data_IF_003897254954
#
_entry.id   IF_003897254954
#
_cell.length_a   1.000
_cell.length_b   1.000
_cell.length_c   1.000
_cell.angle_alpha   90.00
_cell.angle_beta   90.00
_cell.angle_gamma   90.00
#
_symmetry.space_group_name_H-M   'P 1'
#
loop_
_entity.id
_entity.type
_entity.pdbx_description
1 polymer ?
#
# COMPACT_ATOMS: atom_id res chain seq x y z
N UNK A 1 -45.04 -54.59 -31.47
CA UNK A 1 -45.16 -54.13 -30.17
C UNK A 1 -43.67 -53.51 -31.22
N UNK A 2 -43.40 -52.07 -31.17
CA UNK A 2 -42.06 -51.81 -31.48
C UNK A 2 -41.99 -50.40 -31.19
N UNK A 3 -41.14 -51.22 -29.93
CA UNK A 3 -40.78 -49.33 -28.79
C UNK A 3 -40.39 -48.21 -29.60
N UNK A 4 -40.55 -47.05 -29.90
CA UNK A 4 -39.74 -45.94 -29.81
C UNK A 4 -39.32 -45.74 -27.94
N UNK A 5 -37.64 -45.61 -28.69
CA UNK A 5 -37.30 -44.76 -27.82
C UNK A 5 -36.63 -43.39 -27.82
N UNK A 6 -37.14 -42.75 -27.45
CA UNK A 6 -36.94 -41.24 -27.41
C UNK A 6 -36.21 -40.50 -26.76
N UNK A 7 -34.95 -40.22 -27.43
CA UNK A 7 -33.89 -39.80 -26.81
C UNK A 7 -34.33 -38.49 -25.82
N UNK A 8 -34.38 -38.18 -24.93
CA UNK A 8 -34.36 -36.90 -24.02
C UNK A 8 -32.51 -36.42 -23.93
N UNK A 9 -32.87 -34.69 -25.08
CA UNK A 9 -32.01 -34.14 -24.40
C UNK A 9 -31.93 -33.21 -23.26
N UNK A 10 -30.97 -33.30 -22.68
CA UNK A 10 -30.41 -33.10 -21.03
C UNK A 10 -29.81 -31.61 -21.54
N UNK A 11 -30.39 -30.26 -21.59
CA UNK A 11 -29.78 -28.91 -21.30
C UNK A 11 -29.11 -28.98 -20.22
N UNK A 12 -27.24 -28.65 -20.62
CA UNK A 12 -26.50 -28.57 -19.77
C UNK A 12 -26.69 -27.00 -19.03
N UNK A 13 -26.68 -26.25 -17.82
CA UNK A 13 -26.62 -25.15 -17.81
C UNK A 13 -25.07 -24.47 -17.71
N UNK A 14 -25.53 -23.58 -18.30
CA UNK A 14 -24.34 -22.72 -18.84
C UNK A 14 -23.60 -22.38 -17.93
N UNK A 15 -22.34 -22.48 -17.24
CA UNK A 15 -21.83 -21.78 -16.32
C UNK A 15 -21.43 -20.50 -16.70
N UNK A 16 -21.99 -19.47 -15.91
CA UNK A 16 -21.14 -18.06 -16.16
C UNK A 16 -19.77 -17.98 -15.35
N UNK A 17 -18.97 -17.78 -16.98
CA UNK A 17 -17.31 -17.75 -16.68
C UNK A 17 -17.79 -16.73 -16.38
N UNK A 18 -17.36 -16.45 -14.54
CA UNK A 18 -16.60 -15.18 -14.23
C UNK A 18 -15.28 -14.67 -15.40
N UNK A 19 -15.53 -13.79 -16.50
CA UNK A 19 -14.05 -13.14 -17.13
C UNK A 19 -12.87 -12.75 -16.55
N UNK A 20 -11.86 -13.74 -16.35
CA UNK A 20 -10.66 -13.56 -15.86
C UNK A 20 -10.34 -12.84 -16.95
N UNK A 21 -10.04 -11.64 -15.86
CA UNK A 21 -8.95 -10.61 -16.51
C UNK A 21 -7.51 -11.03 -16.95
N UNK A 22 -7.51 -9.83 -18.74
CA UNK A 22 -5.89 -10.54 -19.06
C UNK A 22 -4.98 -9.79 -18.03
N UNK A 23 -3.72 -10.29 -17.86
CA UNK A 23 -2.74 -9.90 -18.29
C UNK A 23 -1.93 -8.90 -18.33
N UNK A 24 -2.25 -8.40 -19.65
CA UNK A 24 -1.91 -7.78 -20.52
C UNK A 24 -2.82 -6.49 -20.31
N UNK A 25 -4.27 -6.66 -19.70
CA UNK A 25 -5.05 -5.43 -19.15
C UNK A 25 -4.93 -4.98 -17.41
N UNK A 26 -4.20 -6.08 -17.11
CA UNK A 26 -4.00 -6.18 -15.56
C UNK A 26 -2.71 -4.38 -15.72
N UNK A 27 -1.56 -4.92 -16.35
CA UNK A 27 -0.21 -4.47 -16.29
C UNK A 27 -0.74 -2.62 -17.39
N UNK A 28 -1.58 -2.82 -18.18
CA UNK A 28 -2.11 -1.77 -18.75
C UNK A 28 -2.88 -1.07 -17.36
N UNK A 29 -3.48 -1.39 -16.70
CA UNK A 29 -3.76 -0.50 -15.48
C UNK A 29 -3.16 -0.34 -14.21
N UNK A 30 -1.88 -0.85 -14.17
CA UNK A 30 -1.07 -0.53 -13.39
C UNK A 30 -0.46 0.37 -14.32
N UNK A 31 -0.27 0.30 -15.24
CA UNK A 31 0.91 1.46 -16.18
C UNK A 31 -0.20 3.06 -15.97
N UNK A 32 -1.73 2.98 -16.28
CA UNK A 32 -2.24 3.97 -15.38
C UNK A 32 -1.80 4.96 -13.93
N UNK A 33 -1.59 3.45 -12.90
CA UNK A 33 -1.91 3.93 -11.99
C UNK A 33 0.13 4.46 -11.64
N UNK A 34 1.03 4.15 -12.24
CA UNK A 34 2.51 4.70 -11.94
C UNK A 34 2.16 6.11 -12.72
N UNK A 35 1.10 6.63 -13.62
CA UNK A 35 1.30 7.72 -13.84
C UNK A 35 0.93 9.05 -12.90
N UNK A 36 0.48 8.07 -11.45
CA UNK A 36 -0.33 8.85 -10.76
C UNK A 36 0.69 8.50 -9.29
N UNK A 37 1.95 7.94 -9.24
CA UNK A 37 2.56 7.56 -8.53
C UNK A 37 2.58 6.47 -7.36
N UNK A 38 1.78 5.25 -8.71
CA UNK A 38 1.35 4.26 -7.86
C UNK A 38 0.14 3.95 -6.57
N UNK A 39 -0.23 5.41 -6.27
CA UNK A 39 -1.23 5.38 -5.37
C UNK A 39 -2.77 6.22 -6.08
N UNK A 40 -3.69 5.50 -5.77
CA UNK A 40 -4.73 6.87 -6.62
C UNK A 40 -5.99 6.46 -5.07
N UNK A 41 -6.85 7.57 -5.06
CA UNK A 41 -7.78 7.57 -4.08
C UNK A 41 -9.03 7.43 -4.82
N UNK A 42 -10.20 6.50 -4.12
CA UNK A 42 -11.28 6.77 -5.23
C UNK A 42 -11.96 7.49 -6.18
N UNK A 43 -11.85 8.84 -5.42
CA UNK A 43 -12.29 10.33 -6.39
C UNK A 43 -11.06 10.11 -7.50
N UNK A 44 -10.29 10.23 -7.61
CA UNK A 44 -9.13 10.24 -8.43
C UNK A 44 -9.66 9.11 -9.84
N UNK A 45 -9.37 7.83 -9.21
CA UNK A 45 -10.21 7.06 -10.13
C UNK A 45 -11.46 7.01 -10.69
N UNK A 46 -11.89 7.54 -9.92
CA UNK A 46 -13.55 7.98 -10.92
C UNK A 46 -13.27 8.58 -11.88
N UNK A 47 -11.86 9.55 -11.64
CA UNK A 47 -12.34 10.79 -13.33
C UNK A 47 -11.48 9.84 -14.12
N UNK A 48 -9.86 9.53 -13.61
CA UNK A 48 -8.62 8.95 -14.12
C UNK A 48 -9.18 7.74 -15.23
N UNK A 49 -9.43 6.43 -14.31
CA UNK A 49 -9.76 5.42 -14.96
C UNK A 49 -10.76 5.67 -16.42
N UNK A 50 -12.14 6.24 -16.01
CA UNK A 50 -12.91 6.21 -17.26
C UNK A 50 -11.99 6.68 -18.36
N UNK A 51 -11.21 8.07 -18.29
CA UNK A 51 -10.37 8.09 -19.55
C UNK A 51 -9.38 7.27 -20.09
N UNK A 52 -8.61 6.57 -19.02
CA UNK A 52 -7.63 5.74 -19.10
C UNK A 52 -8.30 4.43 -19.81
N UNK A 53 -9.46 4.34 -20.39
CA UNK A 53 -10.12 3.63 -20.80
C UNK A 53 -10.65 1.99 -19.60
N UNK A 54 -11.08 2.63 -18.77
CA UNK A 54 -11.07 1.67 -17.64
C UNK A 54 -12.53 2.53 -17.15
N UNK A 55 -13.41 2.64 -17.70
CA UNK A 55 -14.55 2.89 -17.57
C UNK A 55 -15.48 1.81 -16.54
N UNK A 56 -15.09 0.75 -17.37
CA UNK A 56 -16.07 -0.74 -16.24
C UNK A 56 -15.58 -1.08 -14.75
N UNK A 57 -16.88 -0.38 -13.89
CA UNK A 57 -16.75 -0.29 -12.67
C UNK A 57 -16.61 -2.14 -12.45
N UNK A 58 -16.88 -3.37 -12.74
CA UNK A 58 -16.84 -4.36 -12.22
C UNK A 58 -15.41 -5.28 -13.34
N UNK A 59 -14.93 -4.60 -14.39
CA UNK A 59 -13.78 -4.67 -14.44
C UNK A 59 -12.55 -4.51 -13.49
N UNK A 60 -12.15 -2.89 -13.28
CA UNK A 60 -11.66 -2.11 -12.21
C UNK A 60 -11.58 -2.60 -10.82
N UNK A 61 -12.76 -3.42 -10.59
CA UNK A 61 -13.25 -4.15 -9.62
C UNK A 61 -12.72 -5.57 -9.58
N UNK A 62 -12.29 -6.25 -10.64
CA UNK A 62 -11.87 -7.78 -10.67
C UNK A 62 -10.33 -7.25 -10.60
N UNK A 63 -10.25 -6.05 -11.31
CA UNK A 63 -8.52 -6.24 -11.47
C UNK A 63 -8.10 -6.21 -10.23
N UNK A 64 -8.62 -5.03 -9.64
CA UNK A 64 -8.07 -4.74 -8.14
C UNK A 64 -7.75 -5.72 -6.96
N UNK A 65 -9.12 -6.62 -7.19
CA UNK A 65 -9.46 -7.76 -6.55
C UNK A 65 -8.36 -9.15 -6.95
N UNK A 66 -7.93 -9.11 -7.78
CA UNK A 66 -6.84 -9.71 -8.29
C UNK A 66 -5.40 -9.19 -8.05
N UNK A 67 -5.02 -8.07 -7.75
CA UNK A 67 -4.05 -7.38 -7.23
C UNK A 67 -3.35 -7.18 -5.57
N UNK A 68 -4.48 -7.30 -5.39
CA UNK A 68 -4.66 -7.13 -3.71
C UNK A 68 -4.47 -8.71 -3.81
N UNK A 69 -5.24 -9.40 -4.14
CA UNK A 69 -4.42 -11.04 -3.79
C UNK A 69 -3.59 -11.91 -4.46
N UNK A 70 -3.12 -11.12 -5.64
CA UNK A 70 -1.58 -11.55 -5.79
C UNK A 70 -0.01 -10.87 -4.61
N UNK A 71 -1.31 -10.46 -4.05
CA UNK A 71 0.25 -9.44 -2.67
C UNK A 71 0.82 -7.92 -3.95
N UNK A 72 0.23 -7.66 -4.84
CA UNK A 72 0.48 -6.78 -5.74
C UNK A 72 0.11 -5.18 -5.76
N UNK A 73 -1.10 -5.37 -4.52
CA UNK A 73 -1.49 -4.19 -4.33
C UNK A 73 -2.00 -4.05 -2.91
N UNK A 74 -2.55 -3.19 -2.36
CA UNK A 74 -3.36 -3.36 -1.00
C UNK A 74 -4.00 -1.69 -1.14
N UNK A 75 -5.29 -1.70 -0.38
CA UNK A 75 -6.03 -0.37 0.46
C UNK A 75 -5.20 -0.06 1.32
N UNK A 76 -4.56 1.30 1.04
CA UNK A 76 -3.95 2.11 2.47
C UNK A 76 -4.70 3.07 2.57
N UNK A 77 -5.21 3.56 3.88
CA UNK A 77 -5.92 4.58 3.88
C UNK A 77 -7.12 5.02 3.24
N UNK A 78 -7.88 4.22 2.29
CA UNK A 78 -8.70 4.04 1.63
C UNK A 78 -8.07 4.28 0.15
N UNK A 79 -7.07 4.39 -0.12
CA UNK A 79 -6.43 4.28 -1.12
C UNK A 79 -5.81 3.03 -2.25
N UNK A 80 -5.92 3.22 -3.15
CA UNK A 80 -5.40 1.92 -4.25
C UNK A 80 -3.59 1.89 -3.69
N UNK A 81 -2.75 1.18 -3.43
CA UNK A 81 -1.98 1.76 -3.43
C UNK A 81 -1.16 -0.12 -4.60
N UNK A 82 -0.68 0.09 -5.85
CA UNK A 82 0.15 -0.69 -6.55
C UNK A 82 1.65 -0.91 -6.24
N UNK A 83 2.59 -1.89 -5.93
CA UNK A 83 3.40 -1.82 -5.80
C UNK A 83 4.04 -2.90 -7.31
N UNK A 84 3.44 -3.75 -7.83
CA UNK A 84 4.03 -4.36 -8.78
C UNK A 84 4.59 -3.66 -10.49
N UNK A 85 4.69 -4.43 -11.08
CA UNK A 85 5.05 -3.77 -12.84
C UNK A 85 6.03 -2.66 -12.90
N UNK A 86 5.54 -1.83 -13.12
CA UNK A 86 6.28 -0.24 -13.73
C UNK A 86 5.65 0.65 -12.43
N UNK A 87 5.06 0.07 -11.31
CA UNK A 87 4.93 0.68 -10.00
C UNK A 87 5.65 -0.16 -9.13
N UNK A 88 6.31 -0.79 -9.28
CA UNK A 88 7.20 -1.36 -8.62
C UNK A 88 8.41 -0.71 -9.07
N UNK A 89 9.58 -0.18 -8.04
CA UNK A 89 10.83 0.15 -8.10
C UNK A 89 11.82 -1.10 -8.84
N UNK A 90 13.04 -1.08 -8.99
CA UNK A 90 13.79 -2.04 -9.44
C UNK A 90 14.01 -3.53 -8.32
N UNK A 91 13.01 -2.95 -7.55
CA UNK A 91 12.81 -4.26 -6.41
C UNK A 91 11.49 -4.36 -5.95
N UNK A 92 10.74 -4.84 -6.52
CA UNK A 92 9.31 -5.36 -6.49
C UNK A 92 9.21 -6.51 -5.24
N UNK A 93 9.51 -5.81 -4.01
CA UNK A 93 9.36 -6.65 -2.60
C UNK A 93 8.26 -6.20 -2.05
N UNK A 94 7.34 -7.50 -1.92
CA UNK A 94 6.36 -7.65 -1.26
C UNK A 94 6.99 -7.59 0.51
N UNK A 95 5.91 -6.51 1.05
CA UNK A 95 6.14 -6.62 2.91
C UNK A 95 6.54 -8.03 3.42
N UNK A 96 6.58 -8.80 3.25
CA UNK A 96 6.88 -10.25 3.32
C UNK A 96 8.40 -10.36 2.60
N UNK A 97 8.67 -9.89 1.75
CA UNK A 97 10.03 -10.15 1.52
C UNK A 97 11.16 -9.01 1.91
N UNK A 98 10.37 -7.79 2.39
CA UNK A 98 11.22 -7.00 2.83
C UNK A 98 11.72 -7.43 4.10
N UNK A 99 10.81 -8.21 4.91
CA UNK A 99 10.93 -8.51 5.93
C UNK A 99 12.26 -10.20 6.30
N UNK A 100 11.88 -10.73 5.14
CA UNK A 100 12.75 -11.20 4.80
C UNK A 100 14.39 -11.16 4.45
N UNK A 101 14.18 -10.11 3.81
CA UNK A 101 15.45 -9.37 3.63
C UNK A 101 16.40 -8.53 5.03
N UNK A 102 15.47 -7.95 5.54
CA UNK A 102 15.74 -7.56 6.69
C UNK A 102 16.46 -8.65 8.18
N UNK A 103 15.77 -10.04 8.37
CA UNK A 103 16.64 -11.10 8.91
C UNK A 103 17.66 -11.50 7.93
N UNK A 104 17.76 -11.52 6.78
CA UNK A 104 18.62 -11.73 5.64
C UNK A 104 20.04 -11.42 6.44
N UNK A 105 20.03 -10.26 6.19
CA UNK A 105 21.22 -9.19 6.47
C UNK A 105 21.88 -8.85 7.90
N UNK A 106 20.18 -9.14 8.86
CA UNK A 106 20.72 -9.73 9.95
C UNK A 106 21.62 -10.83 10.20
N UNK A 107 21.72 -11.48 9.69
CA UNK A 107 22.96 -13.02 9.71
C UNK A 107 21.54 -14.03 9.98
N UNK A 108 20.37 -14.02 9.31
CA UNK A 108 19.19 -15.10 8.81
C UNK A 108 18.52 -15.07 10.23
N UNK A 109 18.87 -14.41 11.77
CA UNK A 109 18.18 -13.98 13.02
C UNK A 109 17.97 -12.90 13.01
N UNK A 110 16.54 -12.63 13.55
CA UNK A 110 16.45 -11.42 14.38
C UNK A 110 15.51 -11.11 15.46
N UNK A 111 16.06 -10.65 16.50
CA UNK A 111 15.25 -10.51 17.54
C UNK A 111 14.07 -9.30 17.73
N UNK A 112 13.24 -9.47 18.63
CA UNK A 112 12.29 -8.21 18.32
C UNK A 112 12.61 -7.09 18.34
N UNK A 113 13.84 -6.80 19.58
CA UNK A 113 14.27 -5.84 20.24
C UNK A 113 14.83 -5.14 18.32
N UNK A 114 15.71 -5.86 18.14
CA UNK A 114 16.30 -5.55 16.41
C UNK A 114 15.35 -5.67 15.43
N UNK A 115 14.56 -6.30 15.49
CA UNK A 115 12.83 -6.01 14.42
C UNK A 115 12.50 -4.63 14.46
N UNK A 116 12.20 -4.11 15.65
CA UNK A 116 11.33 -2.81 16.16
C UNK A 116 12.94 -1.65 15.41
N UNK A 117 14.03 -1.50 15.27
CA UNK A 117 15.28 -0.95 14.73
C UNK A 117 14.99 -0.88 13.50
N UNK A 118 15.00 -2.47 12.59
CA UNK A 118 15.43 -2.67 11.49
C UNK A 118 13.88 -2.30 10.43
N UNK A 119 13.10 -3.00 10.85
CA UNK A 119 11.87 -2.93 10.05
C UNK A 119 11.07 -1.81 9.34
N UNK A 120 11.64 -0.94 10.08
CA UNK A 120 10.75 0.61 9.97
C UNK A 120 11.90 1.09 8.62
N UNK A 121 12.85 0.50 8.69
CA UNK A 121 14.33 1.03 7.74
C UNK A 121 14.07 0.27 6.35
N UNK A 122 13.47 -0.57 5.93
CA UNK A 122 12.78 -1.75 5.08
C UNK A 122 11.67 -0.95 4.96
N UNK A 123 10.80 -0.29 5.48
CA UNK A 123 9.33 0.22 5.30
C UNK A 123 8.54 -1.24 5.60
N UNK A 124 9.10 -1.96 6.42
CA UNK A 124 7.78 -2.94 7.31
C UNK A 124 7.77 -2.56 8.83
N UNK A 125 6.32 -2.68 8.77
CA UNK A 125 5.32 -1.97 10.33
C UNK A 125 5.30 -3.55 11.09
N UNK A 126 5.80 -3.80 12.24
CA UNK A 126 5.67 -4.84 13.30
C UNK A 126 4.09 -5.28 13.32
N UNK A 127 3.23 -4.67 13.05
CA UNK A 127 1.97 -5.12 13.29
C UNK A 127 1.19 -5.93 11.92
N UNK A 128 2.48 -5.04 10.47
CA UNK A 128 1.87 -6.70 9.54
C UNK A 128 2.88 -7.58 9.53
N UNK A 129 3.95 -8.21 10.09
CA UNK A 129 4.73 -8.91 10.31
C UNK A 129 4.23 -10.04 11.15
N UNK A 130 3.13 -9.21 12.03
CA UNK A 130 2.70 -10.49 13.71
C UNK A 130 1.59 -10.92 12.60
N UNK A 131 0.42 -10.12 11.72
CA UNK A 131 -0.55 -10.97 11.40
C UNK A 131 -0.02 -11.93 10.43
N UNK A 132 1.68 -12.05 9.99
CA UNK A 132 1.75 -13.03 8.82
C UNK A 132 2.97 -14.20 9.26
N UNK A 133 2.92 -13.84 11.00
CA UNK A 133 4.28 -14.65 11.38
C UNK A 133 3.92 -15.99 11.26
N UNK A 134 2.22 -16.18 12.11
CA UNK A 134 1.34 -17.87 11.74
C UNK A 134 1.59 -18.22 10.65
N UNK A 135 1.25 -17.52 9.58
CA UNK A 135 1.63 -18.19 8.03
C UNK A 135 2.79 -18.01 7.42
N UNK A 136 4.07 -17.81 7.90
CA UNK A 136 5.31 -17.55 7.80
C UNK A 136 5.77 -18.67 7.99
N UNK A 137 5.46 -19.59 9.38
CA UNK A 137 5.59 -20.82 10.61
C UNK A 137 5.13 -21.60 10.04
N UNK A 138 4.07 -21.59 9.27
CA UNK A 138 3.11 -23.00 8.80
C UNK A 138 3.75 -23.22 7.87
N UNK A 139 4.25 -22.29 6.47
CA UNK A 139 4.93 -22.49 5.50
C UNK A 139 6.07 -22.82 5.44
N UNK A 140 6.73 -23.20 6.35
CA UNK A 140 8.32 -23.57 7.26
C UNK A 140 9.54 -22.28 6.14
N UNK A 141 8.94 -21.14 5.93
CA UNK A 141 9.78 -19.92 5.53
C UNK A 141 10.37 -19.61 6.80
N UNK A 142 9.80 -19.50 8.05
CA UNK A 142 10.56 -18.63 9.09
C UNK A 142 10.21 -19.91 10.35
N UNK A 143 11.29 -19.86 11.15
CA UNK A 143 10.88 -20.42 12.57
C UNK A 143 11.28 -19.35 14.01
N UNK A 144 10.47 -19.39 14.96
CA UNK A 144 10.70 -18.83 15.84
C UNK A 144 10.83 -19.35 17.12
N UNK A 145 12.01 -19.21 17.71
CA UNK A 145 12.47 -19.55 19.09
C UNK A 145 11.39 -19.96 20.22
N UNK A 146 12.16 -20.53 21.22
CA UNK A 146 11.31 -21.30 22.02
C UNK A 146 10.68 -20.92 23.02
N UNK A 147 11.29 -18.95 23.46
CA UNK A 147 10.76 -18.15 24.27
C UNK A 147 9.79 -16.65 23.32
N UNK A 148 10.02 -17.01 22.17
CA UNK A 148 9.31 -16.14 21.47
C UNK A 148 10.27 -14.73 20.50
N UNK A 149 11.29 -14.92 21.01
CA UNK A 149 11.99 -13.58 21.17
C UNK A 149 12.88 -13.24 19.52
N UNK A 150 13.04 -14.22 19.29
CA UNK A 150 13.81 -14.24 17.89
C UNK A 150 13.18 -15.26 16.91
N UNK A 151 13.20 -14.99 15.59
CA UNK A 151 13.08 -15.37 14.24
C UNK A 151 14.56 -15.68 13.28
N UNK A 152 14.08 -16.89 12.91
CA UNK A 152 14.91 -17.20 12.13
C UNK A 152 14.91 -17.63 10.84
N UNK A 153 15.28 -16.86 9.89
CA UNK A 153 14.69 -17.26 8.02
C UNK A 153 15.60 -18.74 8.00
N UNK A 154 14.74 -18.95 7.14
CA UNK A 154 15.07 -20.68 6.42
C UNK A 154 16.00 -20.72 5.85
N UNK A 155 17.23 -21.02 5.86
CA UNK A 155 18.10 -21.09 4.66
C UNK A 155 18.58 -20.56 3.91
N UNK A 156 17.72 -21.03 2.52
CA UNK A 156 17.60 -20.71 0.96
C UNK A 156 17.00 -19.58 0.87
N UNK A 157 15.61 -18.97 1.74
CA UNK A 157 15.84 -18.07 1.93
C UNK A 157 16.42 -16.65 2.13
N UNK A 158 17.54 -17.23 3.47
CA UNK A 158 18.38 -16.18 3.51
C UNK A 158 19.34 -15.82 3.07
N UNK A 159 20.11 -16.95 1.87
CA UNK A 159 20.58 -16.77 1.03
C UNK A 159 20.09 -15.90 -0.22
N UNK A 160 19.07 -16.48 -0.61
CA UNK A 160 18.29 -15.40 -1.68
C UNK A 160 17.99 -14.25 -1.72
N UNK A 161 17.54 -13.74 0.18
CA UNK A 161 17.42 -12.24 0.48
C UNK A 161 18.33 -11.24 0.49
N UNK A 162 19.62 -12.46 0.95
CA UNK A 162 20.60 -11.44 1.56
C UNK A 162 21.34 -10.52 0.70
N UNK A 163 21.87 -9.02 0.61
CA UNK A 163 22.11 -7.89 0.47
C UNK A 163 21.16 -7.08 -0.04
N UNK A 164 19.98 -7.50 -0.20
CA UNK A 164 18.96 -6.69 -0.57
C UNK A 164 18.13 -5.55 0.35
N UNK A 165 18.61 -5.28 1.54
CA UNK A 165 18.10 -4.38 2.54
C UNK A 165 18.41 -3.10 2.37
N UNK A 166 20.09 -3.08 2.10
CA UNK A 166 20.51 -1.99 1.74
C UNK A 166 19.73 -1.32 0.44
N UNK A 167 19.57 -1.73 -0.35
CA UNK A 167 19.03 -1.01 -1.90
C UNK A 167 17.27 -0.87 -1.73
N UNK A 168 16.57 -1.63 -0.79
CA UNK A 168 15.05 -1.37 0.17
C UNK A 168 15.12 -0.18 0.99
N UNK A 169 16.36 0.36 1.76
CA UNK A 169 16.45 1.59 2.58
C UNK A 169 16.88 2.70 1.31
N UNK A 170 17.81 2.63 0.79
CA UNK A 170 18.00 3.54 -0.47
C UNK A 170 16.74 4.12 -1.37
N UNK A 171 15.48 2.74 -1.23
CA UNK A 171 14.73 3.63 -2.32
C UNK A 171 13.09 3.87 -1.32
N UNK A 172 13.59 3.89 -0.42
CA UNK A 172 12.67 4.28 0.95
C UNK A 172 12.85 5.85 1.61
N UNK A 173 12.33 6.91 0.70
CA UNK A 173 12.53 8.44 1.35
C UNK A 173 11.94 8.68 2.63
N UNK A 174 11.30 7.74 3.09
CA UNK A 174 10.38 8.11 4.77
C UNK A 174 11.30 8.13 5.66
N UNK A 175 12.41 7.73 5.47
CA UNK A 175 13.69 7.20 6.64
C UNK A 175 14.91 8.33 6.99
N UNK A 176 14.84 9.46 6.45
CA UNK A 176 15.88 9.97 6.54
C UNK A 176 15.42 11.91 7.08
N UNK A 177 14.13 11.80 7.16
CA UNK A 177 13.77 12.69 8.05
C UNK A 177 13.92 12.94 9.28
N UNK A 178 14.16 13.64 10.35
CA UNK A 178 14.22 14.01 11.17
C UNK A 178 12.80 14.30 12.16
N UNK A 179 13.20 13.12 13.13
CA UNK A 179 10.73 12.99 13.40
C UNK A 179 11.00 14.11 14.27
N UNK A 180 9.88 15.05 14.13
CA UNK A 180 9.45 16.27 14.40
C UNK A 180 9.00 15.88 15.84
N UNK A 181 8.56 16.71 16.62
CA UNK A 181 7.67 16.43 17.46
C UNK A 181 5.72 16.81 17.22
N UNK A 182 4.99 16.09 17.59
CA UNK A 182 4.06 16.58 17.60
C UNK A 182 3.09 17.92 16.73
N UNK A 183 3.26 18.58 18.35
CA UNK A 183 3.47 20.50 17.69
C UNK A 183 3.99 20.97 17.25
N UNK A 184 5.20 20.51 16.88
CA UNK A 184 6.17 21.09 15.99
C UNK A 184 5.67 20.93 14.27
N UNK A 185 5.11 19.75 13.72
CA UNK A 185 4.51 19.12 12.68
C UNK A 185 3.44 19.76 12.37
N UNK A 186 2.93 19.89 13.90
CA UNK A 186 1.62 20.79 13.69
C UNK A 186 1.97 22.24 12.95
N UNK A 187 2.81 22.64 13.73
CA UNK A 187 3.13 23.96 12.85
C UNK A 187 3.21 24.41 11.90
N UNK A 188 4.42 23.79 11.69
CA UNK A 188 5.13 23.41 10.53
C UNK A 188 4.47 22.90 9.50
N UNK A 189 3.00 22.48 9.40
CA UNK A 189 2.01 21.87 8.44
C UNK A 189 1.53 23.06 8.49
N UNK A 190 0.53 23.39 9.48
CA UNK A 190 -0.01 24.80 9.21
C UNK A 190 0.64 26.07 8.29
N UNK A 191 1.85 26.25 8.66
CA UNK A 191 2.50 27.64 7.88
C UNK A 191 2.85 26.83 6.79
N UNK A 192 3.02 25.45 6.10
CA UNK A 192 2.95 24.93 5.01
C UNK A 192 2.19 25.35 4.10
N UNK A 193 0.58 25.05 4.73
CA UNK A 193 -0.69 24.85 4.49
C UNK A 193 -1.05 26.32 3.91
N UNK A 194 -0.90 27.67 4.95
CA UNK A 194 -0.84 29.14 4.52
C UNK A 194 0.13 29.54 3.08
N UNK A 195 0.76 28.63 2.84
CA UNK A 195 1.77 29.19 2.02
C UNK A 195 0.98 28.14 0.75
N UNK A 196 0.54 27.24 0.71
CA UNK A 196 -0.68 26.78 -0.51
C UNK A 196 -2.25 27.22 -0.12
N UNK A 197 -1.86 28.69 0.22
CA UNK A 197 -3.69 29.38 0.62
C UNK A 197 -4.42 27.85 1.17
N UNK A 198 -4.38 27.90 2.44
CA UNK A 198 -5.03 27.14 3.37
C UNK A 198 -5.99 25.92 3.19
N UNK A 199 -5.71 25.52 1.55
CA UNK A 199 -6.14 24.61 0.89
C UNK A 199 -5.30 23.95 0.31
N UNK A 200 -5.09 22.63 0.23
CA UNK A 200 -4.24 21.37 -0.64
C UNK A 200 -5.40 19.88 -0.97
N UNK A 201 -5.48 20.31 -2.08
CA UNK A 201 -6.01 18.90 -2.54
C UNK A 201 -5.24 17.27 -2.53
N UNK A 202 -5.62 16.59 -2.64
CA UNK A 202 -4.62 15.14 -2.07
C UNK A 202 -3.70 15.09 -3.31
N UNK A 203 -4.30 15.41 -4.32
CA UNK A 203 -3.11 15.00 -5.66
C UNK A 203 -1.70 16.23 -5.10
N UNK A 204 -1.96 17.71 -4.97
CA UNK A 204 -1.22 18.17 -4.23
C UNK A 204 -0.42 18.02 -2.99
N UNK A 205 -1.10 17.41 -1.83
CA UNK A 205 -0.75 17.00 -1.09
C UNK A 205 0.25 15.43 -1.33
N UNK A 206 -0.10 14.58 -2.46
CA UNK A 206 1.23 13.78 -2.29
C UNK A 206 2.36 13.99 -3.41
N UNK A 207 2.30 15.11 -4.04
CA UNK A 207 3.35 15.78 -4.62
C UNK A 207 3.70 16.38 -3.73
N UNK A 208 3.93 17.34 -3.11
CA UNK A 208 4.01 18.73 -2.47
C UNK A 208 4.78 18.28 -1.03
N UNK A 209 3.73 17.83 -0.45
CA UNK A 209 4.00 17.36 1.11
C UNK A 209 5.74 16.68 0.97
N UNK A 210 5.84 15.59 0.64
CA UNK A 210 6.98 14.61 0.39
C UNK A 210 8.54 15.86 0.03
N UNK A 211 8.40 16.99 -1.12
CA UNK A 211 9.00 17.65 -1.39
C UNK A 211 9.04 18.82 -0.38
N UNK A 212 8.22 19.39 0.59
CA UNK A 212 8.00 19.92 2.10
C UNK A 212 8.57 19.11 2.94
N UNK A 213 9.37 18.06 2.70
CA UNK A 213 10.24 16.76 4.27
C UNK A 213 9.00 16.37 5.26
N UNK A 214 7.15 16.62 4.68
CA UNK A 214 6.52 15.82 5.27
C UNK A 214 6.40 14.24 4.65
N UNK A 215 6.05 13.60 5.96
CA UNK A 215 5.22 12.28 5.38
C UNK A 215 3.97 11.91 5.70
N UNK A 216 3.12 11.22 5.00
CA UNK A 216 1.98 10.62 5.39
C UNK A 216 1.54 10.43 6.35
N UNK A 217 2.78 9.36 7.28
CA UNK A 217 2.89 8.97 8.54
C UNK A 217 2.72 9.83 9.47
N UNK A 218 4.14 10.75 9.36
CA UNK A 218 3.77 11.70 9.97
C UNK A 218 2.51 12.75 10.62
N UNK A 219 1.66 12.96 9.67
CA UNK A 219 1.04 13.71 9.39
C UNK A 219 -0.52 13.14 10.08
N UNK A 220 -0.38 12.34 9.55
CA UNK A 220 -1.49 11.45 9.53
C UNK A 220 -2.35 12.02 10.79
N UNK A 221 -1.98 10.88 12.05
CA UNK A 221 -2.36 11.73 13.23
C UNK A 221 -2.14 13.12 13.57
N UNK A 222 -1.51 14.43 13.30
CA UNK A 222 -2.00 15.56 13.74
C UNK A 222 -2.85 16.30 12.74
N UNK A 223 -3.22 15.78 11.55
CA UNK A 223 -4.31 16.26 10.90
C UNK A 223 -6.40 15.45 10.65
N UNK A 224 -6.11 14.03 11.38
CA UNK A 224 -6.79 13.05 12.57
C UNK A 224 -7.41 14.51 13.51
N UNK A 225 -5.94 14.72 14.08
CA UNK A 225 -6.80 15.45 15.28
C UNK A 225 -6.95 17.01 15.10
N UNK A 226 -6.48 17.51 14.17
CA UNK A 226 -6.81 18.48 13.60
C UNK A 226 -8.72 18.90 13.22
N UNK A 227 -8.57 17.47 12.43
CA UNK A 227 -10.29 17.57 12.05
C UNK A 227 -11.37 17.19 13.22
N UNK A 228 -10.80 16.21 14.50
CA UNK A 228 -11.44 16.38 15.76
C UNK A 228 -11.89 18.00 16.08
N UNK A 229 -10.75 18.78 16.23
CA UNK A 229 -11.16 19.81 16.98
C UNK A 229 -11.44 21.24 16.08
N UNK A 230 -11.97 20.27 14.35
CA UNK A 230 -12.22 21.92 14.00
C UNK A 230 -11.45 22.65 13.36
N UNK A 231 -10.35 22.35 13.58
CA UNK A 231 -9.39 23.05 12.96
C UNK A 231 -9.23 23.00 11.46
N UNK A 232 -9.69 21.81 10.62
CA UNK A 232 -9.19 21.71 9.30
C UNK A 232 -10.88 20.88 9.39
N UNK A 233 -11.21 20.97 7.95
CA UNK A 233 -12.31 20.42 7.27
C UNK A 233 -11.75 20.09 5.77
N UNK A 234 -12.36 17.88 5.95
CA UNK A 234 -11.87 17.74 5.00
C UNK A 234 -13.53 17.13 4.19
N UNK A 235 -13.15 17.90 2.71
CA UNK A 235 -14.12 18.12 1.75
C UNK A 235 -13.86 16.71 0.56
N UNK A 236 -14.98 15.83 1.04
CA UNK A 236 -15.11 14.85 0.44
C UNK A 236 -15.52 15.05 -1.51
N UNK A 237 -15.97 16.14 -1.92
CA UNK A 237 -16.59 16.38 -3.01
C UNK A 237 -15.59 16.61 -4.06
N UNK A 238 -14.28 16.70 -3.27
CA UNK A 238 -13.20 17.28 -4.21
C UNK A 238 -11.46 16.78 -3.61
N UNK A 239 -11.89 15.93 -2.90
CA UNK A 239 -10.91 15.42 -1.98
C UNK A 239 -9.52 16.52 -1.32
N UNK A 240 -10.11 17.26 -0.99
CA UNK A 240 -9.44 18.42 -0.26
C UNK A 240 -9.66 18.53 0.75
N UNK A 241 -8.15 18.84 1.54
CA UNK A 241 -8.33 19.32 3.37
C UNK A 241 -8.16 20.93 3.20
N UNK A 242 -9.02 21.57 4.19
CA UNK A 242 -8.91 22.96 4.06
C UNK A 242 -8.80 23.30 5.45
N UNK A 243 -7.96 24.42 6.19
CA UNK A 243 -7.91 24.89 7.36
C UNK A 243 -8.95 25.85 7.98
N UNK A 244 -9.28 25.52 9.11
CA UNK A 244 -10.44 26.56 9.46
C UNK A 244 -9.58 28.12 9.52
N UNK A 245 -10.87 29.70 9.20
CA UNK A 245 -10.76 30.92 9.04
C UNK A 245 -9.40 31.27 10.23
N UNK A 246 -10.00 30.49 11.68
CA UNK A 246 -9.26 31.25 12.84
C UNK A 246 -7.81 30.23 12.70
N UNK A 247 -7.62 29.23 12.13
CA UNK A 247 -6.26 28.75 11.96
C UNK A 247 -5.32 28.93 10.79
N UNK A 248 -6.11 29.11 9.49
CA UNK A 248 -5.59 29.92 8.04
C UNK A 248 -5.03 31.29 8.62
N UNK A 249 -5.70 32.34 9.48
CA UNK A 249 -5.32 33.89 9.60
C UNK A 249 -5.01 33.87 10.66
N UNK A 250 -4.37 32.71 11.58
CA UNK A 250 -3.10 33.17 12.82
C UNK A 250 -1.75 33.38 12.02
#
# INVERSE_FOLDING_TARGET
MRGLVTLVLCALPVMAQAQAVSSERIEEFVGVMAQYGCRMSPYQADKVMPEAGFADKDETKAITEQLVSEERARILDGQLVVFGGVCGGKLDYSGRERFFAAIADNNCVMTIDEAKLLLPRVGVEMTEVQLLMDKMERMAEIRVSADQKAVFLEPSLCEKFKGLSADMIASNPEITAPQRGPDELRADFIAYMKSAGCRLSRAEADSQLPAAGFTTKELRPVIGKMLQEGEAVMNTADDSLSLSEEVCSQ
#
